data_IF_897616130495
#
_entry.id   IF_897616130495
#
_cell.length_a   1.000
_cell.length_b   1.000
_cell.length_c   1.000
_cell.angle_alpha   90.00
_cell.angle_beta   90.00
_cell.angle_gamma   90.00
#
_symmetry.space_group_name_H-M   'P 1'
#
loop_
_entity.id
_entity.type
_entity.pdbx_description
1 polymer ?
#
# COMPACT_ATOMS: atom_id res chain seq x y z
N UNK A 1 -5.08 8.17 -9.84
CA UNK A 1 -5.77 7.59 -8.38
C UNK A 1 -5.26 7.89 -6.71
N UNK A 2 -6.51 7.80 -5.97
CA UNK A 2 -5.96 7.89 -4.49
C UNK A 2 -5.33 6.67 -3.97
N UNK A 3 -4.32 6.81 -3.34
CA UNK A 3 -4.14 5.87 -2.03
C UNK A 3 -3.73 6.00 -1.31
N UNK A 4 -3.23 5.42 0.14
CA UNK A 4 -2.90 5.33 2.30
C UNK A 4 -1.79 5.43 1.62
N UNK A 5 -0.98 6.10 1.94
CA UNK A 5 0.42 6.35 2.60
C UNK A 5 0.83 6.72 4.21
N UNK A 6 1.89 5.43 4.18
CA UNK A 6 2.05 5.69 5.84
C UNK A 6 3.07 6.31 5.22
N UNK A 7 3.51 7.62 6.27
CA UNK A 7 4.51 8.43 5.61
C UNK A 7 5.60 8.38 6.97
N UNK A 8 5.64 8.22 8.28
CA UNK A 8 5.88 7.73 9.53
C UNK A 8 4.99 6.95 10.32
N UNK A 9 5.60 6.15 11.25
CA UNK A 9 5.12 5.70 12.45
C UNK A 9 3.78 6.46 12.85
N UNK A 10 2.74 5.42 12.71
CA UNK A 10 1.41 6.36 13.37
C UNK A 10 1.26 7.26 12.48
N UNK A 11 1.50 7.55 11.12
CA UNK A 11 1.11 8.71 10.46
C UNK A 11 0.63 8.33 8.92
N UNK A 12 -0.37 8.60 8.99
CA UNK A 12 -1.71 8.14 7.43
C UNK A 12 -1.22 9.30 6.65
N UNK A 13 -1.11 9.35 5.39
CA UNK A 13 -1.66 10.60 4.48
C UNK A 13 -2.54 9.70 3.35
N UNK A 14 -3.91 10.34 3.25
CA UNK A 14 -4.09 10.36 1.53
C UNK A 14 -3.80 10.62 0.96
N UNK A 15 -3.01 10.55 -0.25
CA UNK A 15 -2.03 11.08 -1.50
C UNK A 15 -3.33 11.00 -2.93
N UNK A 16 -2.72 11.68 -3.70
CA UNK A 16 -3.61 11.60 -4.86
C UNK A 16 -1.88 11.13 -6.26
N UNK A 17 -2.31 10.22 -7.04
CA UNK A 17 -1.09 9.23 -7.50
C UNK A 17 -1.18 9.08 -8.83
N UNK A 18 -0.59 9.15 -9.87
CA UNK A 18 -0.67 9.11 -11.12
C UNK A 18 -2.00 7.46 -11.34
N UNK A 19 -2.29 7.17 -12.29
CA UNK A 19 -3.05 6.05 -12.63
C UNK A 19 -1.93 5.17 -13.15
N UNK A 20 -1.92 3.86 -13.05
CA UNK A 20 -1.17 2.98 -13.46
C UNK A 20 -0.91 2.77 -15.27
N UNK A 21 0.28 3.20 -15.76
CA UNK A 21 -0.02 2.30 -17.01
C UNK A 21 -0.64 1.07 -17.60
N UNK A 22 -1.20 0.86 -18.89
CA UNK A 22 -1.29 -0.62 -19.31
C UNK A 22 -0.28 -1.33 -18.78
N UNK A 23 -0.40 -2.70 -18.33
CA UNK A 23 0.15 -3.36 -18.07
C UNK A 23 1.11 -4.25 -19.71
N UNK A 24 2.44 -4.76 -19.19
CA UNK A 24 2.99 -5.27 -19.68
C UNK A 24 2.72 -6.95 -20.33
N UNK A 25 3.28 -7.21 -21.46
CA UNK A 25 3.55 -8.71 -20.92
C UNK A 25 3.56 -9.38 -20.50
N UNK A 26 2.77 -10.23 -19.29
CA UNK A 26 3.13 -10.98 -18.24
C UNK A 26 2.32 -10.55 -16.75
N UNK A 27 2.02 -9.08 -16.99
CA UNK A 27 0.99 -8.26 -15.78
C UNK A 27 -0.33 -8.35 -16.32
N UNK A 28 -0.59 -7.97 -15.14
CA UNK A 28 -2.47 -7.20 -14.94
C UNK A 28 -2.07 -6.17 -14.18
N UNK A 29 -3.11 -5.23 -15.00
CA UNK A 29 -3.75 -4.31 -13.99
C UNK A 29 -4.81 -4.43 -13.66
N UNK A 30 -4.67 -4.55 -12.13
CA UNK A 30 -6.06 -4.90 -11.23
C UNK A 30 -6.81 -4.26 -10.71
N UNK A 31 -8.03 -3.64 -10.53
CA UNK A 31 -8.65 -2.60 -9.48
C UNK A 31 -8.73 -3.76 -8.26
N UNK A 32 -8.38 -3.17 -7.43
CA UNK A 32 -8.65 -3.11 -5.83
C UNK A 32 -10.08 -2.66 -5.14
N UNK A 33 -10.67 -3.73 -5.06
CA UNK A 33 -12.24 -3.80 -4.16
C UNK A 33 -12.29 -3.46 -2.71
N UNK A 34 -11.08 -4.05 -2.24
CA UNK A 34 -11.27 -4.23 -0.77
C UNK A 34 -9.66 -4.65 -0.29
N UNK A 35 -8.90 -4.73 0.70
CA UNK A 35 -7.40 -4.93 1.44
C UNK A 35 -7.86 -5.47 2.68
N UNK A 36 -7.42 -6.52 2.82
CA UNK A 36 -7.17 -6.70 4.43
C UNK A 36 -6.03 -6.42 5.32
N UNK A 37 -5.73 -6.12 6.22
CA UNK A 37 -4.86 -5.54 7.10
C UNK A 37 -3.96 -7.11 7.95
N UNK A 38 -2.72 -7.21 7.84
CA UNK A 38 -2.17 -7.56 8.13
C UNK A 38 -1.14 -7.52 9.30
N UNK A 39 -0.91 -8.39 10.21
CA UNK A 39 -0.07 -7.99 11.24
C UNK A 39 1.22 -7.35 10.85
N UNK A 40 1.96 -7.67 9.51
CA UNK A 40 2.60 -6.65 9.15
C UNK A 40 2.91 -5.25 8.93
N UNK A 41 1.40 -5.18 8.42
CA UNK A 41 0.97 -3.82 8.13
C UNK A 41 0.85 -3.26 9.63
N UNK A 42 0.07 -3.76 10.64
CA UNK A 42 0.04 -2.64 11.88
C UNK A 42 1.58 -3.07 12.43
N UNK A 43 2.50 -3.75 12.57
CA UNK A 43 3.89 -3.64 12.66
C UNK A 43 4.91 -2.51 11.92
N UNK A 44 4.47 -2.55 10.84
CA UNK A 44 5.06 -0.99 9.76
C UNK A 44 4.57 -0.16 10.88
N UNK A 45 3.12 0.25 10.86
CA UNK A 45 1.94 1.93 11.75
C UNK A 45 3.03 1.92 13.31
N UNK A 46 3.06 0.62 13.85
CA UNK A 46 3.79 1.25 14.78
C UNK A 46 5.39 1.20 15.11
N UNK A 47 6.09 1.59 14.05
CA UNK A 47 7.62 1.63 13.73
C UNK A 47 8.21 0.21 14.43
N UNK A 48 8.05 -1.12 14.22
CA UNK A 48 8.41 -2.22 14.81
C UNK A 48 8.69 -3.19 13.67
N UNK A 49 8.57 -3.05 12.74
CA UNK A 49 8.99 -3.43 11.27
C UNK A 49 10.10 -3.19 11.12
N UNK A 50 11.20 -3.74 11.36
CA UNK A 50 12.82 -3.38 11.03
C UNK A 50 13.33 -3.11 9.48
N UNK A 51 12.41 -3.36 8.58
CA UNK A 51 12.50 -3.16 7.63
C UNK A 51 11.62 -2.60 6.55
N UNK A 52 11.18 -2.36 7.24
CA UNK A 52 9.74 -1.01 6.40
C UNK A 52 10.64 0.29 6.44
N UNK A 53 10.48 0.59 5.05
CA UNK A 53 10.93 1.85 4.72
C UNK A 53 9.84 2.92 4.29
N UNK A 54 9.84 4.08 5.03
CA UNK A 54 8.57 5.21 4.90
C UNK A 54 9.45 6.02 3.84
N UNK A 55 8.29 6.58 3.26
CA UNK A 55 6.93 6.78 3.16
C UNK A 55 6.34 5.37 2.09
N UNK A 56 5.73 4.56 2.62
CA UNK A 56 4.95 3.00 1.52
C UNK A 56 3.56 3.28 1.68
N UNK A 57 3.01 2.57 0.47
CA UNK A 57 1.78 2.24 0.20
C UNK A 57 1.61 1.22 1.11
N UNK A 58 0.92 0.79 2.21
CA UNK A 58 0.98 -1.05 2.62
C UNK A 58 -0.51 -1.57 1.76
N UNK A 59 -0.43 -2.83 2.19
CA UNK A 59 -1.82 -3.83 1.55
C UNK A 59 -1.12 -4.64 0.68
N UNK A 60 -1.14 -5.92 1.20
CA UNK A 60 -0.80 -6.62 0.37
C UNK A 60 -1.79 -8.47 0.53
N UNK A 61 -3.00 -7.94 0.90
CA UNK A 61 -3.57 -8.86 0.63
C UNK A 61 -5.06 -8.89 0.03
N UNK A 62 -5.28 -8.25 -1.08
CA UNK A 62 -6.10 -7.33 -2.19
C UNK A 62 -6.86 -8.37 -2.26
N UNK A 63 -8.70 -7.84 -1.82
CA UNK A 63 -9.66 -8.92 -3.00
C UNK A 63 -9.70 -7.77 -4.00
N UNK A 64 -10.34 -8.61 -5.36
CA UNK A 64 -10.30 -8.46 -6.81
C UNK A 64 -11.07 -8.79 -7.20
#
# INVERSE_FOLDING_TARGET
MKAIQLTAPQQFAEIDIEEPQSPGPGEALVRVHRVGICGTDISGYLGKMPFFIYPRIPGHELGV
#
